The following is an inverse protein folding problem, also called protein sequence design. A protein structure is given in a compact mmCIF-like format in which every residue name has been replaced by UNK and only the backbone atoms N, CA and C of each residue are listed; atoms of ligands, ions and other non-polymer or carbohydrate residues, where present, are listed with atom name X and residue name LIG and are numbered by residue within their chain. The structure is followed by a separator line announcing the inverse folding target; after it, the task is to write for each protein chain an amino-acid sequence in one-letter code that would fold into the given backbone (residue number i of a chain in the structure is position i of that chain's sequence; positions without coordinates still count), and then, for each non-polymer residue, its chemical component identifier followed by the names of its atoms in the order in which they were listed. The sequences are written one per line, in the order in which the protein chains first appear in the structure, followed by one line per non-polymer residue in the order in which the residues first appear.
data_IF_142699650661
#
_entry.id   IF_142699650661
#
_cell.length_a   1.000
_cell.length_b   1.000
_cell.length_c   1.000
_cell.angle_alpha   90.00
_cell.angle_beta   90.00
_cell.angle_gamma   90.00
#
_symmetry.space_group_name_H-M   'P 1'
#
loop_
_entity.id
_entity.type
_entity.pdbx_description
1 polymer ?
#
# COMPACT_ATOMS: atom_id res chain seq x y z
N UNK A 1 7.77 3.79 14.39
CA UNK A 1 6.50 4.60 14.70
C UNK A 1 5.62 3.83 15.54
N UNK A 2 5.07 4.64 16.67
CA UNK A 2 4.07 3.89 17.42
C UNK A 2 2.88 4.31 16.73
N UNK A 3 1.90 3.74 16.97
CA UNK A 3 0.28 3.72 16.16
C UNK A 3 -0.71 3.33 17.80
N UNK A 4 -1.36 4.34 17.79
CA UNK A 4 -2.60 3.85 18.68
C UNK A 4 -3.74 4.57 18.00
N UNK A 5 -5.00 3.86 18.31
CA UNK A 5 -5.99 4.36 17.40
C UNK A 5 -7.32 3.29 18.56
N UNK A 6 -8.44 3.97 17.76
CA UNK A 6 -9.70 3.73 18.97
C UNK A 6 -10.39 2.87 18.96
N UNK A 7 -9.74 1.17 18.15
CA UNK A 7 -9.95 0.19 18.76
C UNK A 7 -9.40 -0.27 19.79
N UNK A 8 -8.35 0.50 20.56
CA UNK A 8 -7.70 -0.12 21.78
C UNK A 8 -6.34 -0.39 21.48
N UNK A 9 -5.90 -0.19 20.29
CA UNK A 9 -4.37 -0.78 19.86
C UNK A 9 -3.58 0.70 20.18
N UNK A 10 -2.32 0.05 20.69
CA UNK A 10 -1.36 0.92 21.32
C UNK A 10 -0.06 -0.26 20.67
N UNK A 11 0.55 -0.05 19.73
CA UNK A 11 1.70 -1.02 18.91
C UNK A 11 2.86 -0.22 18.43
N UNK A 12 4.17 -0.61 18.28
CA UNK A 12 5.11 0.12 17.47
C UNK A 12 5.38 -0.91 15.94
N UNK A 13 5.39 -0.38 15.15
CA UNK A 13 5.65 -0.49 13.66
C UNK A 13 6.90 -0.45 13.43
N UNK A 14 7.89 -1.00 13.54
CA UNK A 14 9.71 -1.25 13.20
C UNK A 14 9.93 -0.95 11.39
N UNK A 15 11.31 -0.75 11.49
CA UNK A 15 11.51 -1.15 9.78
C UNK A 15 11.65 -2.43 9.43
N UNK A 16 11.23 -1.73 7.99
CA UNK A 16 10.97 -3.37 7.26
C UNK A 16 9.30 -3.86 7.48
N UNK A 17 8.56 -3.81 8.57
CA UNK A 17 7.28 -3.83 8.77
C UNK A 17 5.79 -2.87 7.74
N UNK A 18 4.98 -3.48 8.06
CA UNK A 18 3.73 -2.66 7.19
C UNK A 18 2.71 -2.28 7.82
N UNK A 19 2.12 -1.77 7.98
CA UNK A 19 0.87 -1.03 8.92
C UNK A 19 0.13 -1.40 7.74
N UNK A 20 -0.92 -2.27 7.82
CA UNK A 20 -2.23 -2.16 7.10
C UNK A 20 -3.86 -1.84 8.25
N UNK A 21 -4.34 -0.69 7.73
CA UNK A 21 -5.17 -0.83 8.57
C UNK A 21 -6.17 -0.59 7.25
N UNK A 22 -7.68 -1.36 8.01
CA UNK A 22 -8.85 -0.81 6.99
C UNK A 22 -9.50 -0.26 7.86
N UNK A 23 -10.30 1.01 7.81
CA UNK A 23 -10.82 2.14 8.03
C UNK A 23 -12.25 1.84 8.31
N UNK A 24 -12.87 1.41 7.44
CA UNK A 24 -14.30 0.96 6.98
C UNK A 24 -14.93 1.92 7.88
N UNK A 25 -16.09 1.48 8.80
CA UNK A 25 -17.27 2.07 9.40
C UNK A 25 -16.42 3.74 9.80
N UNK A 26 -14.94 4.00 10.45
CA UNK A 26 -14.46 4.92 11.04
C UNK A 26 -13.65 4.26 12.31
N UNK A 27 -12.09 4.84 12.04
CA UNK A 27 -11.54 4.70 12.95
C UNK A 27 -10.97 5.92 13.07
N UNK A 28 -9.66 6.70 14.29
CA UNK A 28 -9.62 7.28 15.02
C UNK A 28 -8.23 7.12 14.91
N UNK A 29 -7.08 7.54 14.47
CA UNK A 29 -5.60 7.03 14.56
C UNK A 29 -4.74 7.97 15.37
N UNK A 30 -3.38 7.78 16.03
CA UNK A 30 -2.49 8.70 16.13
C UNK A 30 -1.33 7.79 16.42
N UNK A 31 -0.35 8.79 14.72
CA UNK A 31 0.99 7.99 14.65
C UNK A 31 1.98 8.76 15.19
N UNK A 32 3.45 8.52 15.61
CA UNK A 32 4.67 9.49 16.16
C UNK A 32 5.46 8.66 16.01
N UNK A 33 6.54 9.16 15.06
CA UNK A 33 7.50 8.72 14.22
C UNK A 33 8.44 8.64 15.89
N UNK A 34 9.35 8.21 15.98
CA UNK A 34 10.58 8.28 17.17
C UNK A 34 12.02 9.07 16.16
N UNK A 35 12.25 9.97 16.78
CA UNK A 35 13.39 11.04 15.88
C UNK A 35 14.64 9.75 15.79
N UNK A 36 14.88 9.80 14.02
CA UNK A 36 16.06 8.64 13.88
C UNK A 36 16.81 9.83 12.81
N UNK A 37 18.14 9.25 12.57
CA UNK A 37 18.96 10.45 11.09
C UNK A 37 18.30 10.53 10.00
N UNK A 38 17.37 9.07 9.37
CA UNK A 38 16.68 8.95 8.57
C UNK A 38 15.84 7.91 8.43
N UNK A 39 14.58 9.01 7.83
CA UNK A 39 13.15 8.06 8.27
C UNK A 39 12.67 8.14 6.81
N UNK A 40 12.32 7.17 6.09
CA UNK A 40 11.97 7.07 5.03
C UNK A 40 10.75 6.44 4.90
N UNK A 41 9.55 6.54 4.77
CA UNK A 41 8.07 5.86 4.82
C UNK A 41 7.11 6.06 3.87
N UNK A 42 6.30 5.21 3.29
CA UNK A 42 5.42 5.38 2.59
C UNK A 42 4.12 5.18 2.29
N UNK A 43 3.53 5.91 2.97
CA UNK A 43 1.46 5.54 2.86
C UNK A 43 0.95 5.73 1.46
N UNK A 44 0.59 4.95 1.48
CA UNK A 44 -0.65 4.67 0.37
C UNK A 44 -2.06 4.78 0.67
N UNK A 45 -3.44 5.00 -0.19
CA UNK A 45 -4.46 4.63 -0.02
C UNK A 45 -4.87 3.60 -1.02
N UNK A 46 -5.96 2.32 -0.41
CA UNK A 46 -6.27 1.85 -1.16
C UNK A 46 -7.84 1.79 -1.22
N UNK A 47 -8.76 2.38 -2.41
CA UNK A 47 -10.10 2.66 -2.16
C UNK A 47 -10.69 1.10 -2.09
N UNK A 48 -11.29 0.70 -0.86
CA UNK A 48 -12.50 0.08 -0.65
C UNK A 48 -13.64 0.17 -1.51
N UNK A 49 -13.97 -1.04 -1.65
CA UNK A 49 -15.50 -1.13 -2.66
C UNK A 49 -16.73 -0.59 -1.78
N UNK A 50 -17.46 0.46 -2.58
CA UNK A 50 -18.52 0.58 -1.88
C UNK A 50 -19.54 -0.17 -0.79
N UNK A 51 -19.39 -1.06 -1.02
CA UNK A 51 -20.30 -2.08 -0.54
C UNK A 51 -20.07 -2.20 0.82
N UNK A 52 -18.28 -2.02 1.08
CA UNK A 52 -18.02 -2.94 2.06
C UNK A 52 -16.71 -1.49 2.84
N UNK A 53 -17.60 -0.23 2.33
CA UNK A 53 -16.67 0.90 2.90
C UNK A 53 -17.48 1.00 4.27
N UNK A 54 -18.42 0.42 4.67
CA UNK A 54 -18.87 0.26 6.08
C UNK A 54 -18.83 -0.72 7.01
N UNK A 55 -17.84 -1.92 6.66
CA UNK A 55 -17.71 -2.62 7.52
C UNK A 55 -16.80 -2.50 8.41
N UNK A 56 -16.25 -3.05 10.04
CA UNK A 56 -15.90 -2.74 10.86
C UNK A 56 -14.01 -2.50 10.09
N UNK A 57 -13.97 -1.37 11.04
CA UNK A 57 -12.18 -1.21 10.67
C UNK A 57 -11.53 -2.64 11.49
N UNK A 58 -10.48 -2.12 11.11
CA UNK A 58 -9.41 -3.27 11.26
C UNK A 58 -8.18 -3.00 11.27
N UNK A 59 -7.04 -3.73 12.12
CA UNK A 59 -5.84 -3.37 12.35
C UNK A 59 -4.53 -4.02 12.25
N UNK A 60 -4.11 -4.52 11.21
CA UNK A 60 -2.97 -5.61 11.35
C UNK A 60 -1.56 -4.92 11.45
N UNK A 61 -0.30 -5.16 11.41
CA UNK A 61 0.99 -5.18 11.44
C UNK A 61 1.73 -6.54 10.53
N UNK A 62 1.68 -6.39 9.42
CA UNK A 62 2.65 -7.70 8.64
C UNK A 62 3.87 -7.05 9.34
N UNK A 63 4.43 -8.39 9.78
CA UNK A 63 6.00 -8.50 10.49
C UNK A 63 6.83 -8.93 9.33
N UNK A 64 8.04 -8.29 9.92
CA UNK A 64 9.75 -8.84 8.92
C UNK A 64 9.30 -10.21 8.67
N UNK A 65 9.16 -11.03 10.00
CA UNK A 65 9.15 -12.11 9.98
C UNK A 65 7.63 -13.31 8.74
N UNK A 66 6.93 -12.34 8.63
CA UNK A 66 5.81 -12.94 7.66
C UNK A 66 6.50 -12.87 6.65
N UNK A 67 7.49 -11.94 5.62
CA UNK A 67 7.33 -11.82 4.76
C UNK A 67 8.55 -12.55 3.92
N UNK A 68 8.34 -12.47 2.82
CA UNK A 68 9.06 -13.76 1.73
C UNK A 68 9.85 -12.98 0.85
N UNK A 69 11.21 -13.55 1.14
CA UNK A 69 12.16 -13.15 0.16
C UNK A 69 12.88 -13.85 -1.06
N UNK A 70 12.40 -13.44 -2.54
CA UNK A 70 12.56 -13.95 -3.74
C UNK A 70 13.78 -13.57 -4.06
N UNK A 71 14.63 -14.18 -4.85
CA UNK A 71 15.49 -13.46 -5.71
C UNK A 71 15.06 -14.24 -7.27
N UNK A 72 14.92 -13.16 -7.70
CA UNK A 72 15.01 -13.24 -9.46
C UNK A 72 15.84 -12.20 -10.12
N UNK A 73 16.00 -13.05 -11.46
CA UNK A 73 16.96 -12.41 -12.57
C UNK A 73 17.02 -11.26 -12.11
N UNK A 74 17.92 -10.23 -11.72
CA UNK A 74 18.65 -8.96 -11.52
C UNK A 74 17.96 -7.89 -10.64
N UNK A 75 16.37 -8.82 -9.71
CA UNK A 75 16.22 -8.05 -8.45
C UNK A 75 15.72 -9.02 -7.61
N UNK A 76 16.43 -8.12 -5.89
CA UNK A 76 15.95 -9.06 -4.95
C UNK A 76 14.40 -8.36 -4.29
N UNK A 77 13.69 -9.51 -3.57
CA UNK A 77 11.80 -8.62 -3.55
C UNK A 77 11.83 -9.20 -2.22
N UNK A 78 11.30 -8.93 -1.59
CA UNK A 78 10.70 -8.87 -0.14
C UNK A 78 9.03 -8.42 -0.58
N UNK A 79 8.60 -9.69 -0.43
CA UNK A 79 7.12 -10.13 -0.65
C UNK A 79 6.53 -9.63 0.63
N UNK A 80 5.82 -8.58 0.52
CA UNK A 80 5.01 -7.97 1.42
C UNK A 80 3.72 -8.43 1.71
N UNK A 81 3.19 -8.52 0.84
CA UNK A 81 1.30 -8.94 0.38
C UNK A 81 1.46 -9.21 -1.25
N UNK A 82 0.09 -10.26 -1.08
CA UNK A 82 0.04 -10.98 -1.98
C UNK A 82 0.66 -12.34 -2.67
N UNK A 83 0.98 -12.19 -3.81
CA UNK A 83 1.26 -13.60 -4.12
C UNK A 83 2.38 -13.10 -5.66
N UNK A 84 3.40 -14.03 -5.95
CA UNK A 84 4.51 -14.23 -6.29
C UNK A 84 5.27 -15.29 -6.66
N UNK A 85 4.78 -15.80 -7.97
CA UNK A 85 4.98 -17.13 -8.04
C UNK A 85 4.37 -18.16 -7.23
N UNK A 86 5.06 -18.95 -6.64
CA UNK A 86 4.49 -20.36 -5.48
C UNK A 86 4.46 -19.54 -4.04
N UNK A 87 5.12 -18.25 -3.96
CA UNK A 87 5.26 -17.86 -2.83
C UNK A 87 3.84 -16.72 -2.27
N UNK A 88 3.43 -16.82 -1.58
CA UNK A 88 2.49 -16.13 -0.55
C UNK A 88 2.60 -15.05 0.70
N UNK A 89 2.78 -13.84 0.35
CA UNK A 89 2.65 -13.31 1.72
C UNK A 89 1.05 -12.73 2.10
N UNK A 90 0.79 -11.88 2.73
CA UNK A 90 -0.54 -10.89 3.87
C UNK A 90 -1.20 -11.12 2.59
N UNK A 91 -2.30 -11.52 2.78
CA UNK A 91 -3.51 -11.58 2.18
C UNK A 91 -4.53 -10.59 2.59
N UNK A 92 -5.09 -9.19 1.84
CA UNK A 92 -6.02 -8.57 1.92
C UNK A 92 -7.44 -9.07 2.24
N UNK A 93 -7.77 -8.65 2.89
CA UNK A 93 -9.40 -9.06 3.48
C UNK A 93 -10.46 -8.55 2.61
N UNK A 94 -10.20 -7.39 1.93
CA UNK A 94 -11.10 -6.93 1.15
C UNK A 94 -11.21 -6.59 -0.32
N UNK A 95 -10.12 -6.24 -0.52
CA UNK A 95 -9.19 -6.07 -1.78
C UNK A 95 -7.88 -6.86 -1.90
N UNK A 96 -7.69 -7.87 -3.04
CA UNK A 96 -6.83 -8.53 -3.28
C UNK A 96 -4.85 -7.14 -3.32
N UNK A 97 -4.03 -6.96 -2.50
CA UNK A 97 -2.88 -6.20 -2.32
C UNK A 97 -1.75 -7.15 -2.76
N UNK A 98 -1.58 -6.61 -3.88
CA UNK A 98 0.27 -6.84 -4.35
C UNK A 98 0.85 -6.21 -3.54
N UNK A 99 1.94 -6.29 -2.97
CA UNK A 99 2.85 -5.34 -2.17
C UNK A 99 4.21 -5.78 -2.16
N UNK A 100 5.43 -5.45 -3.52
CA UNK A 100 6.60 -5.76 -3.53
C UNK A 100 7.56 -4.92 -3.00
N UNK A 101 8.66 -5.20 -2.03
CA UNK A 101 9.37 -4.40 -2.02
C UNK A 101 10.98 -4.70 -2.56
N UNK A 102 11.02 -4.18 -3.53
CA UNK A 102 12.27 -4.24 -4.64
C UNK A 102 13.18 -3.53 -4.81
N UNK A 103 14.86 -4.45 -4.25
CA UNK A 103 16.27 -4.13 -5.17
C UNK A 103 16.46 -4.12 -5.81
N UNK A 104 17.20 -3.37 -7.37
CA UNK A 104 17.87 -4.12 -8.41
C UNK A 104 19.21 -3.39 -8.04
N UNK A 105 20.32 -4.10 -8.43
CA UNK A 105 21.88 -3.34 -8.41
C UNK A 105 21.79 -2.72 -9.95
N UNK A 106 22.94 -1.61 -9.99
CA UNK A 106 22.95 -1.22 -11.11
C UNK A 106 23.28 -2.54 -12.48
N UNK A 107 22.64 -1.66 -13.61
CA UNK A 107 22.84 -2.41 -14.76
C UNK A 107 21.89 -3.95 -14.65
N UNK A 108 21.13 -3.91 -13.96
CA UNK A 108 20.37 -5.16 -14.19
C UNK A 108 19.18 -5.30 -14.89
N UNK A 109 18.55 -6.20 -15.49
CA UNK A 109 16.80 -5.91 -15.79
C UNK A 109 16.15 -7.38 -15.39
N UNK A 110 15.23 -6.91 -14.68
CA UNK A 110 14.45 -7.85 -14.15
C UNK A 110 13.01 -8.11 -15.22
N UNK A 111 12.17 -9.47 -15.20
CA UNK A 111 10.80 -9.30 -15.51
C UNK A 111 10.05 -10.09 -14.60
N UNK A 112 8.94 -9.00 -13.83
CA UNK A 112 8.27 -9.00 -12.74
C UNK A 112 6.55 -9.63 -13.34
N UNK A 113 6.19 -10.82 -13.02
CA UNK A 113 4.51 -11.36 -13.59
C UNK A 113 3.99 -10.26 -13.12
N UNK A 114 2.66 -9.97 -13.58
CA UNK A 114 1.93 -8.99 -12.62
C UNK A 114 0.32 -9.64 -13.70
N UNK A 115 -0.75 -10.19 -12.11
CA UNK A 115 -1.80 -10.48 -12.95
C UNK A 115 -2.20 -8.96 -13.78
N UNK A 116 -3.65 -9.62 -14.96
CA UNK A 116 -3.65 -9.43 -15.91
C UNK A 116 -5.22 -7.96 -15.34
N UNK A 117 -5.33 -8.90 -14.46
CA UNK A 117 -6.94 -7.81 -13.63
C UNK A 117 -6.04 -6.74 -12.81
N UNK A 118 -5.01 -6.91 -12.00
CA UNK A 118 -4.62 -5.75 -11.43
C UNK A 118 -4.50 -4.43 -12.21
N UNK A 119 -4.15 -3.20 -11.47
CA UNK A 119 -4.32 -1.87 -11.61
C UNK A 119 -2.82 -1.73 -10.82
N UNK A 120 -1.93 -1.86 -11.75
CA UNK A 120 -0.38 -1.60 -11.02
C UNK A 120 -0.27 -0.79 -11.40
N UNK A 121 0.88 -0.11 -9.95
CA UNK A 121 1.51 1.15 -9.88
C UNK A 121 3.04 0.43 -9.54
N UNK A 122 4.03 1.41 -9.82
CA UNK A 122 5.43 1.35 -9.26
C UNK A 122 5.70 3.01 -8.80
N UNK A 123 6.51 2.69 -7.34
CA UNK A 123 6.93 4.00 -6.35
C UNK A 123 8.25 4.11 -6.90
N UNK A 124 9.28 4.59 -7.25
CA UNK A 124 10.65 4.50 -7.21
C UNK A 124 11.06 5.01 -6.21
N UNK A 125 11.83 4.39 -4.65
CA UNK A 125 12.33 5.12 -3.71
C UNK A 125 13.95 5.79 -4.07
N UNK A 126 14.42 5.20 -4.25
CA UNK A 126 15.49 5.48 -4.61
C UNK A 126 16.42 5.03 -5.86
N UNK A 127 17.16 5.67 -6.83
CA UNK A 127 17.72 5.59 -7.96
C UNK A 127 16.34 6.07 -8.80
N UNK A 128 16.71 5.01 -10.37
CA UNK A 128 16.27 5.49 -11.39
C UNK A 128 15.90 3.87 -12.26
N UNK A 129 15.03 3.96 -12.55
CA UNK A 129 14.61 2.85 -12.80
C UNK A 129 13.64 2.90 -14.38
N UNK A 130 13.84 2.21 -15.63
CA UNK A 130 13.23 2.25 -16.74
C UNK A 130 12.20 1.14 -16.69
N UNK A 131 10.28 1.27 -16.92
CA UNK A 131 9.97 0.06 -16.88
C UNK A 131 8.82 0.19 -18.01
N UNK A 132 8.63 -0.85 -19.51
CA UNK A 132 8.66 -1.10 -21.00
C UNK A 132 9.07 -0.19 -21.38
N UNK A 133 10.51 0.53 -20.73
CA UNK A 133 11.37 1.69 -21.62
C UNK A 133 10.86 2.80 -21.34
N UNK A 134 9.56 3.13 -20.66
CA UNK A 134 10.53 4.31 -20.25
C UNK A 134 10.95 5.02 -18.46
N UNK A 135 11.42 5.54 -18.72
CA UNK A 135 12.71 6.21 -17.85
C UNK A 135 11.38 6.77 -15.98
N UNK A 136 11.37 6.28 -15.03
CA UNK A 136 10.53 6.62 -13.60
C UNK A 136 11.36 7.00 -12.93
N UNK A 137 12.10 8.32 -12.56
CA UNK A 137 13.15 8.96 -11.77
C UNK A 137 12.50 8.59 -10.31
N UNK A 138 13.63 8.73 -9.27
CA UNK A 138 13.57 8.75 -8.18
C UNK A 138 12.13 9.48 -7.40
N UNK A 139 11.87 9.14 -6.21
CA UNK A 139 10.45 9.59 -5.83
C UNK A 139 9.37 10.53 -6.60
N UNK A 140 9.11 8.87 -7.90
CA UNK A 140 8.30 9.29 -9.18
C UNK A 140 7.36 8.04 -8.85
N UNK A 141 5.94 7.85 -9.16
CA UNK A 141 4.93 7.18 -8.91
C UNK A 141 4.61 7.28 -10.92
N UNK A 142 4.94 5.55 -11.50
CA UNK A 142 3.99 5.11 -12.52
C UNK A 142 3.13 4.48 -12.49
N UNK A 143 2.05 4.89 -12.85
CA UNK A 143 0.80 3.75 -13.31
C UNK A 143 1.24 2.46 -14.12
N UNK A 144 0.85 2.09 -14.43
CA UNK A 144 1.11 0.67 -15.42
C UNK A 144 -0.04 0.63 -16.29
N UNK A 145 0.03 0.34 -17.67
CA UNK A 145 -1.25 -0.50 -18.54
C UNK A 145 -1.37 -1.69 -18.14
N UNK A 146 -2.56 -2.08 -18.29
CA UNK A 146 -2.78 -3.66 -18.29
C UNK A 146 -1.75 -4.77 -19.09
N UNK A 147 -1.41 -5.64 -18.19
CA UNK A 147 -0.13 -6.60 -19.14
C UNK A 147 -0.01 -7.50 -17.98
N UNK A 148 0.31 -8.25 -18.60
CA UNK A 148 0.87 -9.89 -17.57
C UNK A 148 2.40 -9.90 -16.85
N UNK A 149 2.88 -8.71 -17.66
CA UNK A 149 4.38 -8.62 -16.88
C UNK A 149 4.60 -7.67 -16.66
N UNK A 150 6.23 -7.37 -16.20
CA UNK A 150 7.14 -5.74 -16.71
C UNK A 150 8.16 -6.41 -16.65
N UNK A 151 8.64 -5.56 -17.73
CA UNK A 151 10.18 -5.59 -17.53
C UNK A 151 10.57 -4.02 -17.10
N UNK A 152 11.42 -4.45 -16.31
CA UNK A 152 12.36 -3.25 -15.57
C UNK A 152 13.91 -3.18 -15.39
N UNK A 153 14.64 -2.06 -15.80
CA UNK A 153 15.87 -1.87 -15.99
C UNK A 153 16.68 -1.00 -15.14
N UNK A 154 17.58 -1.19 -14.55
CA UNK A 154 17.89 0.10 -13.42
C UNK A 154 19.86 -0.22 -14.09
N UNK A 155 19.78 1.08 -14.40
CA UNK A 155 20.81 1.75 -14.72
C UNK A 155 22.18 1.84 -13.93
N UNK A 156 21.24 2.02 -12.34
CA UNK A 156 21.97 2.63 -11.47
C UNK A 156 21.29 1.28 -10.15
N UNK A 157 22.04 1.41 -8.65
CA UNK A 157 21.62 0.89 -7.69
C UNK A 157 20.05 1.48 -7.73
N UNK A 158 19.38 0.97 -7.66
CA UNK A 158 17.59 1.47 -6.96
C UNK A 158 16.78 0.06 -6.35
N UNK A 159 15.77 1.06 -5.52
CA UNK A 159 14.55 0.55 -4.52
C UNK A 159 13.21 1.12 -4.65
N UNK A 160 12.17 0.52 -5.26
CA UNK A 160 11.02 0.67 -5.65
C UNK A 160 9.63 -0.58 -5.24
N UNK A 161 8.52 0.01 -4.94
CA UNK A 161 7.69 -0.45 -4.51
C UNK A 161 6.63 -0.82 -5.27
N UNK A 162 6.51 -1.91 -6.11
CA UNK A 162 5.58 -2.66 -6.82
C UNK A 162 3.79 -2.25 -5.90
N UNK A 163 3.04 -1.92 -6.43
CA UNK A 163 1.71 -1.83 -5.75
C UNK A 163 0.49 -2.49 -6.80
N UNK A 164 0.07 -3.18 -6.54
CA UNK A 164 -1.12 -3.73 -7.32
C UNK A 164 -2.30 -4.45 -6.66
N UNK A 165 -3.66 -3.79 -7.43
CA UNK A 165 -4.54 -4.37 -6.42
C UNK A 165 -6.59 -4.01 -8.13
N UNK A 166 -7.22 -4.50 -7.51
CA UNK A 166 -8.10 -4.68 -8.76
C UNK A 166 -8.74 -3.19 -9.00
N UNK A 167 -8.97 -2.71 -9.62
CA UNK A 167 -9.70 -1.16 -9.71
C UNK A 167 -11.27 -1.40 -9.50
N UNK A 168 -11.71 -0.64 -8.86
CA UNK A 168 -13.22 -0.64 -8.48
C UNK A 168 -14.19 -0.12 -8.99
N UNK A 169 -13.38 0.95 -10.24
CA UNK A 169 -14.21 1.58 -11.27
C UNK A 169 -15.36 2.45 -10.73
N UNK A 170 -15.46 2.49 -9.15
CA UNK A 170 -16.47 3.52 -8.83
C UNK A 170 -15.76 5.06 -8.55
N UNK A 171 -16.48 6.26 -8.00
CA UNK A 171 -16.72 7.91 -8.01
C UNK A 171 -15.39 7.58 -6.84
N UNK A 172 -14.43 8.51 -6.44
CA UNK A 172 -13.84 8.41 -5.69
C UNK A 172 -14.05 9.87 -5.26
N UNK A 173 -14.65 10.36 -3.67
CA UNK A 173 -14.85 11.80 -3.32
C UNK A 173 -14.24 11.60 -2.03
N UNK A 174 -12.56 12.66 -2.06
CA UNK A 174 -12.01 12.53 -1.53
C UNK A 174 -12.23 13.97 -0.13
N UNK A 175 -12.37 13.52 0.93
CA UNK A 175 -12.93 14.58 1.96
C UNK A 175 -11.77 14.69 3.29
N UNK A 176 -10.69 15.29 2.38
CA UNK A 176 -9.29 14.88 3.40
C UNK A 176 -8.83 13.55 4.08
N UNK A 177 -9.39 13.42 4.90
CA UNK A 177 -8.96 11.97 5.54
C UNK A 177 -10.05 10.89 5.48
N UNK A 178 -11.28 11.26 4.76
CA UNK A 178 -12.28 10.40 4.70
C UNK A 178 -12.50 10.24 2.78
N UNK A 179 -12.42 9.20 2.32
CA UNK A 179 -13.11 8.76 1.48
C UNK A 179 -14.68 8.18 1.10
N UNK A 180 -15.44 8.59 0.39
CA UNK A 180 -16.71 8.30 0.01
C UNK A 180 -16.83 8.07 -1.46
N UNK A 181 -17.95 7.55 -2.00
CA UNK A 181 -18.10 7.57 -3.29
C UNK A 181 -19.21 8.59 -3.38
N UNK A 182 -19.42 9.64 -2.82
CA UNK A 182 -20.50 10.56 -2.84
C UNK A 182 -20.10 11.64 -1.96
N UNK A 183 -20.43 12.82 -2.19
CA UNK A 183 -20.08 14.08 -1.18
C UNK A 183 -21.14 13.93 -0.10
N UNK A 184 -22.78 13.51 -0.01
CA UNK A 184 -22.88 13.13 1.13
C UNK A 184 -22.76 12.43 2.08
N UNK A 185 -21.90 11.76 1.98
CA UNK A 185 -21.07 10.87 2.52
C UNK A 185 -20.12 11.22 3.61
N UNK A 186 -19.61 11.71 2.64
CA UNK A 186 -17.93 13.00 3.31
C UNK A 186 -18.94 13.88 4.40
N UNK A 187 -19.92 14.57 3.67
CA UNK A 187 -20.73 15.41 4.96
C UNK A 187 -21.05 14.78 6.18
N UNK A 188 -21.66 13.94 5.96
CA UNK A 188 -22.39 12.76 7.07
C UNK A 188 -21.46 12.36 8.18
N UNK A 189 -20.39 11.84 7.67
CA UNK A 189 -18.88 11.21 8.20
C UNK A 189 -18.44 12.75 9.58
N UNK A 190 -18.31 13.91 8.51
CA UNK A 190 -17.79 15.16 9.55
C UNK A 190 -18.48 15.44 10.13
N UNK A 191 -20.23 15.63 9.94
CA UNK A 191 -21.28 15.78 11.52
C UNK A 191 -20.98 14.95 12.20
N UNK A 192 -21.10 13.50 12.01
CA UNK A 192 -20.86 12.29 13.16
C UNK A 192 -19.22 12.88 13.90
N UNK A 193 -18.74 13.29 13.24
CA UNK A 193 -17.35 13.28 13.98
C UNK A 193 -17.30 14.59 14.77
N UNK A 194 -18.39 15.53 14.33
CA UNK A 194 -18.54 17.15 15.48
C UNK A 194 -19.31 16.61 16.38
N UNK A 195 -20.31 15.63 15.94
CA UNK A 195 -21.50 15.13 17.73
C UNK A 195 -20.86 13.73 18.40
N UNK A 196 -19.80 13.37 17.99
CA UNK A 196 -19.09 12.31 19.19
C UNK A 196 -19.91 10.82 18.71
N UNK A 197 -20.24 11.08 17.35
CA UNK A 197 -21.10 9.39 17.14
C UNK A 197 -20.56 8.65 15.66
N UNK A 198 -19.25 8.95 15.38
CA UNK A 198 -18.72 8.84 14.11
C UNK A 198 -17.92 7.67 14.46
N UNK A 199 -17.61 6.98 15.48
CA UNK A 199 -16.84 5.66 16.00
C UNK A 199 -18.09 4.85 16.15
N UNK A 200 -18.38 3.83 15.20
CA UNK A 200 -19.66 2.30 15.34
C UNK A 200 -18.61 1.75 16.48
N UNK A 201 -17.53 1.18 16.40
CA UNK A 201 -16.91 0.00 17.38
C UNK A 201 -16.01 1.37 17.76
N UNK A 202 -15.97 0.59 19.26
CA UNK A 202 -14.78 0.94 20.10
C UNK A 202 -14.66 0.01 20.84
N UNK A 203 -12.80 -0.05 21.33
CA UNK A 203 -12.20 -0.93 21.66
C UNK A 203 -12.16 -0.73 23.37
#
# INVERSE_FOLDING_TARGET
MRHRDSLGNDTTVNSGEVEYVTAGSGILQTSAFTPTEHLQSVRFWLNMPDSEKMNDPDYHIIKKEDTKYIEIDGAKITLLAGTLGDSEGYQGKHLPLDLYDVEMAANTTTVLPTPEDRSVMIFVMNGEIKAGGTAIPEKSVAKLSQGDRITIEASSDASFLVIGSLATNERVVWGNTIIMTNERDVEKAYHELEKGTFLKIQG
#
